data_IF_403691185502
#
_entry.id   IF_403691185502
#
_cell.length_a   1.000
_cell.length_b   1.000
_cell.length_c   1.000
_cell.angle_alpha   90.00
_cell.angle_beta   90.00
_cell.angle_gamma   90.00
#
_symmetry.space_group_name_H-M   'P 1'
#
loop_
_entity.id
_entity.type
_entity.pdbx_description
1 polymer ?
#
# COMPACT_ATOMS: atom_id res chain seq x y z
N UNK A 1 31.37 70.17 -52.24
CA UNK A 1 30.92 71.30 -51.11
C UNK A 1 30.18 70.00 -50.68
N UNK A 2 30.48 70.77 -49.28
CA UNK A 2 29.86 70.61 -47.74
C UNK A 2 29.85 68.64 -47.36
N UNK A 3 31.06 68.81 -46.30
CA UNK A 3 30.77 67.85 -45.25
C UNK A 3 29.61 67.94 -44.63
N UNK A 4 29.33 67.00 -43.80
CA UNK A 4 28.34 67.03 -42.63
C UNK A 4 29.08 66.05 -42.15
N UNK A 5 29.64 65.82 -40.55
CA UNK A 5 30.43 64.55 -39.77
C UNK A 5 28.80 64.68 -38.60
N UNK A 6 28.51 63.67 -38.25
CA UNK A 6 27.97 63.76 -36.90
C UNK A 6 28.00 61.76 -36.53
N UNK A 7 29.15 62.06 -35.48
CA UNK A 7 29.14 60.43 -34.72
C UNK A 7 27.60 60.31 -33.76
N UNK A 8 27.79 59.18 -33.31
CA UNK A 8 27.34 58.63 -32.00
C UNK A 8 27.67 57.40 -31.87
N UNK A 9 28.54 56.80 -31.33
CA UNK A 9 29.03 55.40 -30.61
C UNK A 9 27.84 54.53 -29.34
N UNK A 10 27.19 53.71 -29.96
CA UNK A 10 27.63 52.51 -28.35
C UNK A 10 28.09 51.31 -28.92
N UNK A 11 28.69 50.96 -28.05
CA UNK A 11 29.28 49.17 -27.60
C UNK A 11 28.08 48.81 -27.11
N UNK A 12 27.68 47.39 -26.93
CA UNK A 12 27.66 45.86 -25.95
C UNK A 12 26.42 45.55 -26.74
N UNK A 13 26.23 44.29 -27.15
CA UNK A 13 26.99 43.09 -26.20
C UNK A 13 26.47 41.81 -26.32
N UNK A 14 27.78 41.13 -26.70
CA UNK A 14 27.32 39.62 -27.34
C UNK A 14 26.61 38.78 -26.03
N UNK A 15 25.58 38.50 -26.96
CA UNK A 15 24.74 37.46 -25.72
C UNK A 15 25.26 36.30 -26.03
N UNK A 16 26.00 35.93 -24.60
CA UNK A 16 26.25 34.67 -24.11
C UNK A 16 25.31 33.76 -24.34
N UNK A 17 25.02 32.93 -25.19
CA UNK A 17 24.07 31.28 -24.61
C UNK A 17 24.94 30.70 -23.82
N UNK A 18 24.51 30.36 -22.41
CA UNK A 18 24.92 29.49 -21.82
C UNK A 18 23.78 28.54 -22.12
N UNK A 19 24.12 27.18 -22.93
CA UNK A 19 23.40 26.03 -22.32
C UNK A 19 23.79 25.59 -20.99
N UNK A 20 22.44 25.83 -19.90
CA UNK A 20 22.29 25.32 -19.09
C UNK A 20 22.03 23.68 -19.12
N UNK A 21 23.44 22.62 -19.29
CA UNK A 21 22.96 21.41 -19.56
C UNK A 21 22.32 21.33 -17.83
N UNK A 22 21.06 21.16 -17.91
CA UNK A 22 20.28 20.25 -16.69
C UNK A 22 20.57 19.02 -17.11
N UNK A 23 21.44 18.64 -15.99
CA UNK A 23 21.70 17.72 -15.14
C UNK A 23 20.31 16.86 -14.61
N UNK A 24 19.09 16.37 -15.44
CA UNK A 24 18.68 15.63 -15.26
C UNK A 24 18.84 14.41 -13.78
N UNK A 25 18.90 14.86 -12.64
CA UNK A 25 19.31 13.76 -11.71
C UNK A 25 18.07 13.26 -11.85
N UNK A 26 18.76 12.11 -12.15
CA UNK A 26 17.87 10.80 -12.29
C UNK A 26 17.67 10.41 -10.78
N UNK A 27 16.55 10.71 -9.90
CA UNK A 27 15.96 10.33 -8.91
C UNK A 27 16.91 8.93 -8.87
N UNK A 28 17.77 8.43 -7.89
CA UNK A 28 17.72 7.11 -7.36
C UNK A 28 17.02 6.53 -6.69
N UNK A 29 16.54 5.20 -7.25
CA UNK A 29 15.62 4.50 -6.54
C UNK A 29 16.28 4.58 -5.22
N UNK A 30 14.54 5.23 -4.11
CA UNK A 30 14.89 5.24 -2.88
C UNK A 30 15.53 3.93 -2.65
N UNK A 31 15.79 4.44 -1.47
CA UNK A 31 16.61 3.91 -0.27
C UNK A 31 15.97 2.30 0.16
N UNK A 32 16.72 0.98 0.01
CA UNK A 32 16.14 -0.25 0.19
C UNK A 32 14.98 -0.27 1.58
N UNK A 33 13.63 0.09 0.88
CA UNK A 33 12.45 -0.39 1.55
C UNK A 33 12.71 -2.01 2.03
N UNK A 34 12.46 -2.12 3.21
CA UNK A 34 12.51 -3.54 4.03
C UNK A 34 11.64 -4.01 3.31
N UNK A 35 11.40 -5.74 3.40
CA UNK A 35 10.33 -6.51 2.33
C UNK A 35 9.28 -6.30 2.60
N UNK A 36 8.61 -6.10 1.73
CA UNK A 36 7.08 -5.73 2.29
C UNK A 36 6.06 -6.94 2.80
N UNK A 37 5.68 -6.53 3.89
CA UNK A 37 5.10 -7.53 4.94
C UNK A 37 3.82 -7.39 5.10
N UNK A 38 2.46 -8.40 5.23
CA UNK A 38 1.22 -7.99 5.47
C UNK A 38 1.49 -8.71 7.14
N UNK A 39 1.58 -8.23 8.07
CA UNK A 39 1.18 -9.09 9.54
C UNK A 39 0.24 -9.08 10.25
N UNK A 40 -0.42 -10.10 10.79
CA UNK A 40 -1.44 -10.58 11.26
C UNK A 40 -1.36 -11.05 12.82
N UNK A 41 -2.13 -10.43 14.28
CA UNK A 41 -2.45 -10.93 14.83
C UNK A 41 -3.24 -11.23 15.90
N UNK A 42 -3.77 -12.42 16.43
CA UNK A 42 -4.83 -12.37 17.63
C UNK A 42 -4.88 -11.33 18.66
N UNK A 43 -5.92 -11.57 19.31
CA UNK A 43 -6.27 -10.72 20.75
C UNK A 43 -6.93 -10.06 20.34
N UNK A 44 -8.79 -10.43 21.38
CA UNK A 44 -9.69 -9.40 20.99
C UNK A 44 -9.42 -7.97 20.82
N UNK A 45 -8.72 -7.81 22.38
CA UNK A 45 -9.20 -6.13 23.11
C UNK A 45 -7.74 -5.49 21.87
N UNK A 46 -6.92 -6.12 22.10
CA UNK A 46 -5.31 -5.36 21.40
C UNK A 46 -4.89 -6.82 20.84
N UNK A 47 -3.55 -6.28 19.73
CA UNK A 47 -2.52 -7.35 19.45
C UNK A 47 -2.03 -8.08 20.39
N UNK A 48 -2.32 -9.53 19.89
CA UNK A 48 -1.27 -10.04 21.41
C UNK A 48 0.02 -10.31 20.43
N UNK A 49 1.16 -9.54 21.16
CA UNK A 49 2.45 -10.00 20.27
C UNK A 49 3.17 -11.60 20.43
N UNK A 50 2.78 -12.28 21.41
CA UNK A 50 2.84 -13.40 21.16
C UNK A 50 2.24 -14.54 20.09
N UNK A 51 0.91 -13.93 19.90
CA UNK A 51 0.32 -14.14 18.81
C UNK A 51 0.36 -13.52 17.32
N UNK A 52 1.64 -13.79 16.91
CA UNK A 52 1.78 -12.58 15.85
C UNK A 52 2.32 -13.87 14.14
N UNK A 53 2.26 -13.47 13.07
CA UNK A 53 2.61 -13.82 11.98
C UNK A 53 2.75 -12.86 10.73
N UNK A 54 3.73 -13.21 9.72
CA UNK A 54 3.63 -12.53 8.98
C UNK A 54 3.72 -13.10 7.26
N UNK A 55 3.27 -12.82 6.41
CA UNK A 55 3.55 -12.95 5.19
C UNK A 55 3.73 -12.07 4.37
N UNK A 56 5.55 -12.58 3.70
CA UNK A 56 5.70 -11.71 2.41
C UNK A 56 4.89 -11.33 1.51
N UNK A 57 4.71 -10.12 0.90
CA UNK A 57 4.48 -9.39 0.03
C UNK A 57 5.06 -9.28 -1.50
N UNK A 58 5.13 -10.75 -2.20
CA UNK A 58 5.91 -10.92 -3.20
C UNK A 58 5.44 -9.93 -4.50
N UNK A 59 6.70 -9.79 -5.48
CA UNK A 59 6.34 -9.05 -6.52
C UNK A 59 5.35 -9.75 -8.05
N UNK A 60 5.44 -11.02 -7.46
CA UNK A 60 4.44 -12.02 -8.97
C UNK A 60 3.14 -12.79 -8.20
N UNK A 61 2.40 -11.93 -7.30
CA UNK A 61 1.06 -12.29 -7.21
C UNK A 61 0.53 -12.57 -8.56
N UNK A 62 -0.97 -13.09 -8.33
CA UNK A 62 -1.46 -13.47 -6.99
C UNK A 62 -0.91 -14.94 -6.31
N UNK A 63 -0.69 -14.67 -4.79
CA UNK A 63 -0.53 -15.55 -3.39
C UNK A 63 -1.28 -15.70 -2.93
N UNK A 64 -1.64 -16.97 -2.45
CA UNK A 64 -2.74 -17.19 -1.40
C UNK A 64 -2.69 -17.98 -0.62
N UNK A 65 -2.68 -17.41 0.95
CA UNK A 65 -2.39 -17.92 2.37
C UNK A 65 -3.61 -18.87 2.96
N UNK A 66 -3.04 -19.98 3.11
CA UNK A 66 -4.19 -20.61 3.95
C UNK A 66 -3.56 -20.76 5.26
N UNK A 67 -4.39 -20.73 6.07
CA UNK A 67 -4.36 -21.26 7.16
C UNK A 67 -4.85 -22.39 7.52
N UNK A 68 -4.22 -23.43 9.06
CA UNK A 68 -2.77 -23.06 9.49
C UNK A 68 -1.37 -23.51 8.49
N UNK A 69 -1.70 -23.70 7.31
CA UNK A 69 -0.16 -24.34 6.57
C UNK A 69 0.55 -23.16 6.35
N UNK A 70 0.59 -21.91 5.90
CA UNK A 70 1.28 -20.98 6.04
C UNK A 70 1.55 -20.04 7.05
N UNK A 71 1.43 -20.39 8.10
CA UNK A 71 2.37 -20.40 9.88
C UNK A 71 1.59 -19.40 10.96
N UNK A 72 -0.11 -18.47 9.72
CA UNK A 72 -0.07 -18.31 10.71
C UNK A 72 -1.48 -19.45 11.45
N UNK A 73 -2.71 -19.15 12.71
CA UNK A 73 -3.19 -19.77 13.24
C UNK A 73 -4.35 -19.95 12.63
N UNK A 74 -4.99 -20.32 12.14
CA UNK A 74 -6.68 -20.58 11.57
C UNK A 74 -7.51 -20.11 12.92
N UNK A 75 -8.85 -19.20 12.35
CA UNK A 75 -9.84 -18.87 12.87
C UNK A 75 -9.23 -18.13 14.65
N UNK A 76 -8.05 -17.75 14.51
CA UNK A 76 -7.57 -16.90 15.61
C UNK A 76 -6.88 -15.46 15.65
N UNK A 77 -7.14 -15.16 14.25
CA UNK A 77 -6.41 -13.21 13.76
C UNK A 77 -7.55 -12.39 13.85
N UNK A 78 -7.47 -11.13 14.54
CA UNK A 78 -8.32 -10.25 15.15
C UNK A 78 -7.70 -8.96 14.21
N UNK A 79 -6.38 -8.65 14.05
CA UNK A 79 -5.49 -7.73 13.28
C UNK A 79 -4.74 -7.83 12.02
N UNK A 80 -4.50 -6.55 11.61
CA UNK A 80 -3.88 -6.72 10.29
C UNK A 80 -2.47 -5.31 10.34
N UNK A 81 -1.44 -5.47 10.02
CA UNK A 81 -0.81 -4.23 9.53
C UNK A 81 -0.17 -4.75 8.67
N UNK A 82 0.15 -3.37 7.56
CA UNK A 82 1.40 -3.46 6.69
C UNK A 82 2.79 -2.75 6.61
N UNK A 83 3.83 -3.44 6.28
CA UNK A 83 5.01 -2.93 6.15
C UNK A 83 5.71 -2.79 4.86
N UNK A 84 5.93 -1.47 4.35
CA UNK A 84 6.65 -1.30 2.70
C UNK A 84 5.87 -1.93 1.59
N UNK A 85 4.28 -2.14 1.59
CA UNK A 85 3.74 -2.47 0.37
C UNK A 85 3.91 -1.18 -0.91
N UNK A 86 3.67 -1.82 -2.01
CA UNK A 86 3.75 -1.03 -3.08
C UNK A 86 2.17 -0.31 -2.98
N UNK A 87 2.49 0.76 -3.76
CA UNK A 87 0.82 1.55 -4.25
C UNK A 87 0.61 0.20 -5.20
N UNK A 88 -1.22 0.18 -5.08
CA UNK A 88 -2.14 -1.11 -5.72
C UNK A 88 -1.68 -1.74 -5.52
N UNK A 89 -1.03 -2.59 -4.49
CA UNK A 89 -1.15 -3.65 -3.88
C UNK A 89 -2.31 -3.80 -3.05
N UNK A 90 -3.57 -5.24 -3.55
CA UNK A 90 -4.41 -5.77 -3.28
C UNK A 90 -4.05 -7.02 -2.37
N UNK A 91 -5.07 -6.85 -1.16
CA UNK A 91 -4.90 -7.67 -0.07
C UNK A 91 -6.76 -8.43 0.39
N UNK A 92 -6.95 -9.42 0.43
CA UNK A 92 -8.09 -9.57 0.43
C UNK A 92 -7.76 -10.91 1.75
N UNK A 93 -9.00 -10.35 2.62
CA UNK A 93 -9.03 -11.35 4.22
C UNK A 93 -10.22 -12.10 3.74
N UNK A 94 -10.35 -13.15 3.82
CA UNK A 94 -10.77 -14.32 3.97
C UNK A 94 -11.47 -15.12 5.31
N UNK A 95 -12.82 -14.90 5.46
CA UNK A 95 -13.12 -15.92 6.56
C UNK A 95 -12.61 -18.06 6.48
N UNK A 96 -13.02 -18.50 5.08
CA UNK A 96 -12.56 -19.53 4.54
C UNK A 96 -11.80 -19.81 4.07
N UNK A 97 -11.36 -21.52 4.48
CA UNK A 97 -9.99 -21.79 3.92
C UNK A 97 -10.08 -21.84 2.30
N UNK A 98 -8.60 -22.12 1.74
CA UNK A 98 -9.01 -22.18 0.07
C UNK A 98 -9.17 -20.52 -0.10
N UNK A 99 -9.22 -19.75 0.01
CA UNK A 99 -9.32 -18.06 -0.12
C UNK A 99 -10.89 -18.26 -0.94
N UNK A 100 -11.56 -19.32 -0.47
CA UNK A 100 -13.33 -19.03 -1.25
C UNK A 100 -14.22 -18.06 -0.89
N UNK A 101 -15.15 -17.96 -1.98
CA UNK A 101 -15.96 -16.47 -1.82
C UNK A 101 -17.50 -16.88 -1.14
N UNK A 102 -17.60 -18.21 -1.43
CA UNK A 102 -19.28 -18.38 -1.31
C UNK A 102 -20.21 -18.38 -0.56
N UNK A 103 -19.53 -18.57 0.95
CA UNK A 103 -20.31 -18.72 2.38
C UNK A 103 -19.95 -18.17 3.56
N UNK A 104 -19.02 -17.06 3.35
CA UNK A 104 -18.65 -15.97 4.04
C UNK A 104 -18.33 -14.70 3.82
N UNK A 105 -17.96 -13.91 5.21
CA UNK A 105 -17.19 -12.88 4.71
C UNK A 105 -16.05 -12.81 3.88
N UNK A 106 -15.37 -11.83 3.37
CA UNK A 106 -13.92 -11.21 2.28
C UNK A 106 -14.35 -9.73 2.73
N UNK A 107 -12.56 -9.49 3.13
CA UNK A 107 -12.47 -8.06 2.81
C UNK A 107 -11.38 -7.44 1.44
N UNK A 108 -11.80 -6.65 0.75
CA UNK A 108 -10.77 -6.64 0.14
C UNK A 108 -10.03 -5.21 -0.30
N UNK A 109 -8.95 -5.00 0.26
CA UNK A 109 -8.03 -3.65 1.03
C UNK A 109 -6.77 -3.32 -0.41
N UNK A 110 -7.01 -2.05 -0.89
CA UNK A 110 -5.85 -1.99 -1.69
C UNK A 110 -4.90 -0.86 -0.89
N UNK A 111 -3.73 -0.38 -0.95
CA UNK A 111 -2.65 0.33 -0.56
C UNK A 111 -2.63 1.31 -1.39
N UNK A 112 -2.59 2.94 -1.54
CA UNK A 112 -2.49 3.68 -2.16
C UNK A 112 -1.81 4.61 -2.02
N UNK A 113 -0.97 4.48 -0.76
CA UNK A 113 0.90 5.07 -0.85
C UNK A 113 1.77 4.55 -1.22
N UNK A 114 3.24 5.30 -1.70
CA UNK A 114 4.58 4.95 -1.91
C UNK A 114 5.37 5.18 -1.21
N UNK A 115 6.13 3.89 0.63
CA UNK A 115 5.29 2.90 0.31
C UNK A 115 4.03 2.92 1.48
N UNK A 116 3.04 1.66 1.74
CA UNK A 116 2.32 1.76 2.96
C UNK A 116 2.29 0.91 3.58
N UNK A 117 2.94 2.15 4.91
CA UNK A 117 2.92 1.35 6.69
C UNK A 117 2.13 1.85 7.24
N UNK A 118 1.71 1.06 7.89
CA UNK A 118 0.17 1.09 8.87
C UNK A 118 0.81 0.31 10.76
N UNK A 119 0.15 1.42 11.14
CA UNK A 119 -0.07 0.76 12.55
C UNK A 119 -0.99 -0.47 12.96
N UNK A 120 -1.61 -1.25 13.39
CA UNK A 120 -2.06 -2.42 13.85
C UNK A 120 -3.84 -1.53 13.38
N UNK A 121 -4.55 -2.53 12.73
CA UNK A 121 -6.18 -2.32 12.55
C UNK A 121 -7.10 -3.58 12.62
N UNK A 122 -7.98 -3.17 13.54
CA UNK A 122 -9.05 -4.76 13.46
C UNK A 122 -9.23 -4.42 12.17
N UNK A 123 -9.34 -6.14 11.89
CA UNK A 123 -10.18 -6.26 10.42
C UNK A 123 -11.55 -6.07 10.86
N UNK A 124 -12.41 -6.16 12.57
CA UNK A 124 -13.68 -5.94 12.45
C UNK A 124 -14.23 -4.50 11.93
N UNK A 125 -12.97 -3.36 11.59
CA UNK A 125 -13.38 -1.71 11.10
C UNK A 125 -13.47 -2.28 9.66
N UNK A 126 -13.49 -2.91 8.65
CA UNK A 126 -13.48 -2.90 7.37
C UNK A 126 -15.43 -3.96 7.49
N UNK A 127 -15.89 -4.37 8.20
CA UNK A 127 -17.52 -4.84 8.21
C UNK A 127 -17.81 -3.18 8.15
N UNK A 128 -18.07 -2.30 9.05
CA UNK A 128 -19.43 -1.21 8.82
C UNK A 128 -18.64 -0.40 8.19
N UNK A 129 -17.55 -0.11 7.58
CA UNK A 129 -16.78 0.76 6.55
C UNK A 129 -17.68 0.36 5.17
N UNK A 130 -18.13 2.27 4.27
CA UNK A 130 -18.42 1.56 3.69
C UNK A 130 -17.04 1.35 2.34
N UNK A 131 -17.94 0.53 1.02
CA UNK A 131 -16.77 0.67 0.11
C UNK A 131 -16.47 1.25 -1.31
N UNK A 132 -15.50 1.58 -1.14
CA UNK A 132 -14.34 2.50 -1.96
C UNK A 132 -14.29 3.43 -0.87
N UNK A 133 -14.00 3.26 0.81
CA UNK A 133 -13.79 4.61 1.58
C UNK A 133 -12.17 4.27 2.03
N UNK A 134 -11.56 5.35 2.46
CA UNK A 134 -10.30 5.48 3.31
C UNK A 134 -10.74 4.70 4.70
N UNK A 135 -10.12 3.78 4.88
CA UNK A 135 -10.21 3.05 6.32
C UNK A 135 -8.80 3.51 7.50
N UNK A 136 -7.86 3.70 7.03
CA UNK A 136 -6.54 4.45 7.43
C UNK A 136 -5.67 4.95 6.44
N UNK A 137 -4.63 6.26 6.97
CA UNK A 137 -3.66 6.25 5.74
C UNK A 137 -3.18 4.72 5.18
N UNK A 138 -3.23 5.22 3.94
CA UNK A 138 -2.69 4.63 2.95
C UNK A 138 -3.28 2.98 2.43
N UNK A 139 -4.62 3.07 3.26
CA UNK A 139 -5.64 1.44 3.02
C UNK A 139 -7.06 2.06 2.21
N UNK A 140 -7.40 1.42 1.15
CA UNK A 140 -8.96 1.87 1.05
C UNK A 140 -9.70 0.51 0.72
N UNK A 141 -10.87 0.30 1.24
CA UNK A 141 -11.38 -0.90 1.25
C UNK A 141 -12.22 -0.59 -0.25
N UNK A 142 -11.84 -1.60 -0.96
CA UNK A 142 -11.81 -1.90 -2.27
C UNK A 142 -13.69 -2.49 -2.69
N UNK A 143 -13.29 -3.81 -1.92
CA UNK A 143 -14.49 -4.26 -2.28
C UNK A 143 -15.07 -5.15 -0.91
N UNK A 144 -15.79 -5.56 -0.93
CA UNK A 144 -16.27 -6.93 0.57
C UNK A 144 -17.65 -7.46 -0.22
N UNK A 145 -18.00 -8.96 1.20
CA UNK A 145 -18.74 -9.04 1.00
C UNK A 145 -18.88 -9.50 2.84
N UNK A 146 -20.09 -9.25 3.39
CA UNK A 146 -20.00 -9.47 4.82
C UNK A 146 -22.06 -9.19 5.19
N UNK A 147 -22.16 -9.78 5.61
CA UNK A 147 -24.20 -10.14 6.82
C UNK A 147 -23.91 -9.80 8.29
N UNK A 148 -24.30 -9.03 8.48
CA UNK A 148 -24.67 -8.36 9.96
C UNK A 148 -24.32 -9.24 10.88
N UNK A 149 -24.64 -10.32 11.14
CA UNK A 149 -24.91 -11.35 11.91
C UNK A 149 -23.15 -12.46 11.93
N UNK A 150 -22.47 -11.88 11.18
CA UNK A 150 -21.21 -12.70 11.09
C UNK A 150 -20.15 -12.29 11.75
N UNK A 151 -19.40 -13.15 12.82
CA UNK A 151 -18.28 -13.02 13.26
C UNK A 151 -17.35 -12.69 12.70
N UNK A 152 -16.34 -11.10 12.62
CA UNK A 152 -14.96 -11.11 11.52
C UNK A 152 -14.18 -11.80 12.42
N UNK A 153 -13.85 -10.68 13.93
CA UNK A 153 -12.66 -11.11 14.78
C UNK A 153 -12.30 -12.12 14.94
N UNK A 154 -11.25 -12.66 14.94
CA UNK A 154 -10.85 -14.40 15.25
C UNK A 154 -11.59 -15.38 14.48
N UNK A 155 -11.60 -14.85 12.89
CA UNK A 155 -11.97 -15.84 11.77
C UNK A 155 -11.77 -15.82 10.75
N UNK A 156 -10.27 -15.37 10.66
CA UNK A 156 -9.69 -15.67 9.38
C UNK A 156 -9.02 -16.75 8.82
N UNK A 157 -8.56 -17.07 8.11
CA UNK A 157 -8.42 -18.13 7.84
C UNK A 157 -7.75 -18.48 6.38
N UNK A 158 -8.19 -17.38 5.38
CA UNK A 158 -6.95 -17.52 4.34
C UNK A 158 -6.72 -15.64 3.59
N UNK A 159 -5.58 -15.65 2.89
CA UNK A 159 -5.44 -14.13 2.74
C UNK A 159 -4.77 -14.33 1.23
N UNK A 160 -5.51 -13.12 0.43
CA UNK A 160 -5.17 -13.62 -0.85
C UNK A 160 -4.01 -12.16 -1.26
N UNK A 161 -2.92 -12.14 -2.01
CA UNK A 161 -2.27 -11.12 -2.25
C UNK A 161 -1.89 -10.81 -3.64
N UNK A 162 -2.41 -9.47 -4.40
CA UNK A 162 -2.36 -9.26 -5.72
C UNK A 162 -1.71 -7.80 -5.98
N UNK A 163 -0.98 -7.50 -6.94
CA UNK A 163 -0.15 -6.65 -7.06
C UNK A 163 -0.78 -5.82 -8.54
#
# INVERSE_FOLDING_TARGET
>A
MRFCQSAWRVVMLSALLSVAAGVYALDKPSETKGTAQLYLAGGKDEPDSGNTCSIEIKPDGPHEYDFPDEGCKNDDMYWYRIENALSGTLITLYSEADCRNEKSWWFKIRTYIQPTTTTWRKIADLAPAPVNSIIAAGILLDLKKYEDDQQVGGKLSCVKIDL
#
